data_IF_947167618982
#
_entry.id   IF_947167618982
#
_cell.length_a   1.000
_cell.length_b   1.000
_cell.length_c   1.000
_cell.angle_alpha   90.00
_cell.angle_beta   90.00
_cell.angle_gamma   90.00
#
_symmetry.space_group_name_H-M   'P 1'
#
loop_
_entity.id
_entity.type
_entity.pdbx_description
1 polymer ?
#
# COMPACT_ATOMS: atom_id res chain seq x y z
N UNK A 1 -12.69 16.35 -19.44
CA UNK A 1 -13.27 16.48 -17.89
C UNK A 1 -13.18 14.53 -17.44
N UNK A 2 -13.77 14.02 -17.88
CA UNK A 2 -13.65 12.62 -17.31
C UNK A 2 -12.81 12.02 -17.06
N UNK A 3 -11.98 12.23 -17.55
CA UNK A 3 -10.22 11.63 -17.85
C UNK A 3 -9.41 12.08 -16.31
N UNK A 4 -9.74 13.47 -16.21
CA UNK A 4 -9.27 14.34 -14.73
C UNK A 4 -10.32 13.72 -13.54
N UNK A 5 -11.23 13.78 -13.72
CA UNK A 5 -12.21 13.59 -12.56
C UNK A 5 -11.83 11.94 -12.23
N UNK A 6 -12.10 11.16 -13.46
CA UNK A 6 -11.26 9.89 -12.97
C UNK A 6 -10.09 9.25 -12.01
N UNK A 7 -9.15 10.09 -12.79
CA UNK A 7 -7.53 10.10 -12.18
C UNK A 7 -7.73 10.79 -10.76
N UNK A 8 -8.61 11.91 -10.59
CA UNK A 8 -8.56 12.25 -8.64
C UNK A 8 -9.52 11.14 -7.96
N UNK A 9 -10.62 10.79 -9.01
CA UNK A 9 -11.01 9.63 -7.96
C UNK A 9 -10.48 8.96 -7.33
N UNK A 10 -9.48 8.44 -8.19
CA UNK A 10 -8.53 7.03 -8.36
C UNK A 10 -7.75 7.48 -6.95
N UNK A 11 -6.77 8.67 -7.03
CA UNK A 11 -6.12 9.64 -5.89
C UNK A 11 -6.65 9.27 -5.10
N UNK A 12 -7.82 9.99 -4.52
CA UNK A 12 -8.67 9.84 -3.06
C UNK A 12 -8.79 8.47 -3.15
N UNK A 13 -9.43 7.83 -3.35
CA UNK A 13 -9.42 6.22 -2.80
C UNK A 13 -8.47 5.55 -2.72
N UNK A 14 -7.31 5.85 -3.16
CA UNK A 14 -5.82 5.41 -3.14
C UNK A 14 -5.67 5.94 -1.51
N UNK A 15 -5.68 7.08 -1.60
CA UNK A 15 -4.99 8.03 -0.33
C UNK A 15 -5.98 7.55 0.93
N UNK A 16 -7.26 7.36 0.90
CA UNK A 16 -7.83 6.41 1.59
C UNK A 16 -7.31 4.97 2.05
N UNK A 17 -7.05 4.63 1.23
CA UNK A 17 -6.82 3.07 1.61
C UNK A 17 -5.49 2.88 2.25
N UNK A 18 -4.39 3.37 1.64
CA UNK A 18 -3.19 4.01 2.64
C UNK A 18 -3.23 4.38 3.60
N UNK A 19 -4.08 5.55 4.14
CA UNK A 19 -4.59 5.99 5.09
C UNK A 19 -4.81 5.42 5.93
N UNK A 20 -6.28 4.54 5.74
CA UNK A 20 -6.27 3.18 6.89
C UNK A 20 -5.56 2.26 6.89
N UNK A 21 -4.45 1.69 5.82
CA UNK A 21 -3.34 0.43 6.05
C UNK A 21 -2.61 1.09 7.29
N UNK A 22 -2.18 2.88 7.15
CA UNK A 22 -1.20 3.19 7.66
C UNK A 22 -1.64 3.63 9.22
N UNK A 23 -3.14 3.70 9.48
CA UNK A 23 -3.58 3.76 10.85
C UNK A 23 -3.79 2.39 11.43
N UNK A 24 -4.39 1.42 10.66
CA UNK A 24 -4.16 0.03 10.75
C UNK A 24 -2.78 -0.63 11.45
N UNK A 25 -1.68 0.13 10.99
CA UNK A 25 -0.46 -0.30 11.27
C UNK A 25 0.00 0.54 12.62
N UNK A 26 -0.29 1.52 12.81
CA UNK A 26 -0.09 2.54 13.89
C UNK A 26 -0.51 1.94 15.28
N UNK A 27 -2.13 1.15 15.17
CA UNK A 27 -2.77 0.26 16.24
C UNK A 27 -1.95 -1.04 16.58
N UNK A 28 -1.44 -1.46 15.45
CA UNK A 28 -0.39 -2.84 15.83
C UNK A 28 0.65 -2.71 16.50
N UNK A 29 0.65 -1.11 16.58
CA UNK A 29 1.82 -1.04 17.43
C UNK A 29 3.48 -1.60 17.01
N UNK A 30 3.88 -1.88 15.76
CA UNK A 30 4.79 -2.97 15.14
C UNK A 30 6.25 -2.75 15.66
N UNK A 31 6.63 -1.29 16.41
CA UNK A 31 7.90 -1.11 16.66
C UNK A 31 7.84 -1.98 18.45
N UNK A 32 6.66 -2.11 18.91
CA UNK A 32 6.85 -2.74 20.45
C UNK A 32 6.45 -4.46 20.31
N UNK A 33 6.27 -4.77 19.06
CA UNK A 33 5.95 -6.60 18.57
C UNK A 33 7.12 -7.10 18.87
N UNK A 34 8.41 -6.62 18.42
CA UNK A 34 9.79 -7.01 18.40
C UNK A 34 10.92 -6.64 19.26
N UNK A 35 10.15 -5.52 20.64
CA UNK A 35 10.57 -5.18 21.62
C UNK A 35 10.47 -5.75 22.99
N UNK A 36 10.86 -7.10 22.97
CA UNK A 36 11.61 -8.04 24.35
C UNK A 36 10.08 -7.88 25.57
N UNK A 37 9.09 -7.34 25.37
CA UNK A 37 8.07 -7.62 26.06
C UNK A 37 6.97 -9.15 26.31
N UNK A 38 7.40 -10.07 27.58
CA UNK A 38 7.12 -11.31 27.53
C UNK A 38 5.47 -11.35 27.87
N UNK A 39 5.03 -10.40 26.86
CA UNK A 39 3.16 -10.49 27.58
C UNK A 39 2.49 -10.33 26.24
N UNK A 40 2.90 -10.40 24.81
CA UNK A 40 1.82 -10.80 23.49
C UNK A 40 1.65 -12.41 23.98
N UNK A 41 0.66 -12.86 24.38
CA UNK A 41 0.58 -14.09 24.80
C UNK A 41 0.27 -14.47 22.76
N UNK A 42 0.80 -16.05 22.84
CA UNK A 42 0.72 -16.72 21.65
C UNK A 42 -0.29 -16.11 20.83
N UNK A 43 -1.80 -16.50 21.60
CA UNK A 43 -2.58 -15.92 20.57
C UNK A 43 -2.79 -14.52 20.11
N UNK A 44 -2.51 -14.04 20.62
CA UNK A 44 -2.48 -11.90 20.06
C UNK A 44 -1.08 -11.97 19.15
N UNK A 45 -0.07 -12.72 19.15
CA UNK A 45 1.27 -12.79 17.90
C UNK A 45 0.37 -13.10 16.59
N UNK A 46 -0.64 -14.55 16.91
CA UNK A 46 -1.09 -15.14 15.34
C UNK A 46 -2.13 -14.26 14.95
N UNK A 47 -2.86 -13.28 16.11
CA UNK A 47 -4.29 -12.71 15.51
C UNK A 47 -3.48 -11.61 14.62
N UNK A 48 -2.00 -10.50 15.15
CA UNK A 48 -1.58 -9.84 14.93
C UNK A 48 -0.95 -10.16 13.07
N UNK A 49 -0.87 -11.43 13.30
CA UNK A 49 0.07 -12.01 11.82
C UNK A 49 -1.08 -11.74 10.77
N UNK A 50 -2.56 -12.63 11.46
CA UNK A 50 -3.29 -12.16 10.74
C UNK A 50 -4.24 -11.14 10.11
N UNK A 51 -3.86 -9.75 10.86
CA UNK A 51 -4.11 -8.56 10.77
C UNK A 51 -3.14 -7.78 9.23
N UNK A 52 -1.97 -8.08 9.78
CA UNK A 52 -0.75 -7.88 8.81
C UNK A 52 -0.81 -8.82 7.40
N UNK A 53 -1.23 -10.11 7.46
CA UNK A 53 -1.51 -10.45 5.96
C UNK A 53 -2.72 -9.78 5.51
N UNK A 54 -3.66 -9.43 6.29
CA UNK A 54 -5.06 -9.07 5.25
C UNK A 54 -4.51 -7.36 4.95
N UNK A 55 -3.99 -6.77 6.01
CA UNK A 55 -3.09 -5.17 5.22
C UNK A 55 -2.29 -5.30 4.12
N UNK A 56 -1.45 -6.47 4.18
CA UNK A 56 -0.71 -7.08 3.11
C UNK A 56 -1.52 -7.51 1.85
N UNK A 57 -2.76 -8.37 2.05
CA UNK A 57 -3.21 -7.98 0.47
C UNK A 57 -3.97 -7.19 0.26
N UNK A 58 -5.02 -5.91 1.03
CA UNK A 58 -5.05 -5.31 0.84
C UNK A 58 -4.47 -3.97 -0.38
N UNK A 59 -3.17 -3.64 0.18
CA UNK A 59 -1.89 -3.11 -0.54
C UNK A 59 -1.38 -3.62 -1.93
N UNK A 60 -1.47 -5.34 -2.04
CA UNK A 60 -1.26 -5.64 -3.33
C UNK A 60 -2.68 -5.89 -3.90
N UNK A 61 -3.92 -5.80 -3.70
CA UNK A 61 -5.06 -5.52 -4.19
C UNK A 61 -5.25 -4.11 -5.16
N UNK A 62 -4.54 -3.15 -4.20
CA UNK A 62 -4.62 -1.46 -4.51
C UNK A 62 -3.43 -1.55 -5.63
N UNK A 63 -2.32 -2.37 -5.53
CA UNK A 63 -1.21 -2.41 -7.03
C UNK A 63 -2.31 -2.55 -7.63
N UNK A 64 -2.48 -3.67 -8.07
CA UNK A 64 -3.34 -4.45 -8.97
C UNK A 64 -4.33 -3.46 -9.56
N UNK A 65 -5.17 -2.88 -9.00
CA UNK A 65 -6.04 -1.74 -9.11
C UNK A 65 -5.60 -0.61 -9.71
N UNK A 66 -4.36 -0.17 -9.60
CA UNK A 66 -3.89 0.46 -10.10
C UNK A 66 -3.29 0.60 -11.54
N UNK A 67 -2.38 -0.71 -11.49
CA UNK A 67 -1.98 -1.67 -12.49
C UNK A 67 -2.86 -1.15 -13.98
N UNK A 68 -4.02 -2.22 -13.20
CA UNK A 68 -5.07 -2.60 -14.34
C UNK A 68 -5.82 -1.13 -15.10
N UNK A 69 -5.53 -0.47 -14.08
CA UNK A 69 -6.18 0.96 -14.57
C UNK A 69 -5.12 2.20 -15.87
N UNK A 70 -3.87 1.79 -15.15
CA UNK A 70 -2.71 2.12 -15.88
C UNK A 70 -2.99 1.76 -17.27
N UNK A 71 -3.18 0.46 -17.34
CA UNK A 71 -3.17 -0.53 -18.97
C UNK A 71 -4.98 -0.39 -19.61
N UNK A 72 -5.69 0.42 -19.04
CA UNK A 72 -6.94 0.15 -19.29
C UNK A 72 -6.88 1.26 -21.06
N UNK A 73 -7.46 1.33 -21.88
CA UNK A 73 -7.61 1.73 -22.85
C UNK A 73 -8.32 3.32 -22.63
N UNK A 74 -9.32 3.63 -21.87
CA UNK A 74 -10.03 4.50 -21.82
C UNK A 74 -9.56 5.07 -20.50
N UNK A 75 -8.81 4.73 -19.31
CA UNK A 75 -7.80 5.22 -18.30
C UNK A 75 -7.16 6.56 -18.46
N UNK A 76 -6.90 7.14 -17.86
CA UNK A 76 -5.49 8.03 -18.19
C UNK A 76 -4.63 7.48 -18.47
N UNK A 77 -4.25 6.56 -18.75
CA UNK A 77 -2.74 5.49 -18.84
C UNK A 77 -2.73 5.76 -20.71
N UNK A 78 -3.79 5.85 -21.40
CA UNK A 78 -3.38 5.67 -22.63
C UNK A 78 -3.73 7.33 -23.28
N UNK A 79 -4.10 8.17 -22.21
CA UNK A 79 -4.32 9.91 -22.53
C UNK A 79 -3.12 10.62 -23.22
N UNK A 80 -3.06 10.89 -24.18
CA UNK A 80 -1.85 11.67 -24.73
C UNK A 80 -2.27 12.75 -25.14
N UNK A 81 -1.58 13.96 -24.92
CA UNK A 81 -1.27 15.61 -25.59
C UNK A 81 -0.94 14.98 -26.95
N UNK A 82 -1.19 16.26 -27.81
CA UNK A 82 -0.78 16.08 -28.83
C UNK A 82 0.66 16.35 -29.30
N UNK A 83 1.86 16.92 -28.13
CA UNK A 83 2.58 16.80 -28.34
C UNK A 83 3.43 15.30 -27.68
N UNK A 84 2.95 14.16 -27.58
CA UNK A 84 2.95 12.63 -27.10
C UNK A 84 2.64 12.52 -25.58
N UNK A 85 2.89 13.65 -24.59
CA UNK A 85 3.35 13.43 -23.34
C UNK A 85 1.54 12.71 -22.73
N UNK A 86 2.06 11.85 -22.21
CA UNK A 86 1.00 11.26 -21.30
C UNK A 86 0.49 11.64 -19.82
N UNK A 87 -0.67 11.56 -19.37
CA UNK A 87 -1.58 12.26 -18.45
C UNK A 87 -0.17 12.20 -17.60
N UNK A 88 -0.29 10.93 -16.82
CA UNK A 88 1.18 10.77 -15.84
C UNK A 88 2.34 11.77 -15.80
N UNK A 89 2.94 11.60 -17.19
CA UNK A 89 3.88 12.47 -16.82
C UNK A 89 3.54 13.77 -16.86
N UNK A 90 2.97 14.45 -17.29
CA UNK A 90 1.79 15.66 -16.65
C UNK A 90 1.74 16.33 -15.41
N UNK A 91 0.64 15.44 -15.16
CA UNK A 91 0.19 15.46 -13.46
C UNK A 91 1.94 15.24 -12.42
N UNK A 92 2.69 14.13 -12.67
CA UNK A 92 3.81 13.54 -12.31
C UNK A 92 5.37 14.30 -12.64
N UNK A 93 5.07 15.10 -13.20
CA UNK A 93 6.11 15.95 -13.91
C UNK A 93 7.56 16.61 -12.98
N UNK A 94 6.59 17.02 -12.10
CA UNK A 94 7.24 17.48 -10.61
C UNK A 94 7.93 16.63 -9.40
N UNK A 95 7.53 15.22 -9.51
CA UNK A 95 7.74 14.33 -8.65
C UNK A 95 9.12 13.10 -8.95
N UNK A 96 9.68 13.09 -8.13
CA UNK A 96 10.66 11.97 -8.45
C UNK A 96 10.15 10.80 -8.48
N UNK A 97 9.25 10.43 -8.75
CA UNK A 97 8.33 9.65 -9.27
C UNK A 97 7.58 9.14 -10.54
N UNK A 98 7.10 8.64 -10.72
CA UNK A 98 6.33 8.44 -12.91
C UNK A 98 4.85 8.08 -12.08
N UNK A 99 4.81 6.75 -11.20
CA UNK A 99 3.84 6.41 -10.67
C UNK A 99 3.87 6.58 -8.91
N UNK A 100 3.15 7.43 -8.21
CA UNK A 100 3.44 7.61 -6.41
C UNK A 100 2.59 6.73 -5.98
N UNK A 101 1.26 6.47 -6.51
CA UNK A 101 0.50 5.59 -5.77
C UNK A 101 1.69 4.05 -5.76
N UNK A 102 2.23 3.49 -6.88
CA UNK A 102 2.45 2.27 -6.90
C UNK A 102 3.74 2.42 -5.68
N UNK A 103 4.77 3.30 -5.92
CA UNK A 103 5.77 3.72 -4.77
C UNK A 103 5.13 3.57 -3.07
N UNK A 104 4.45 4.27 -2.95
CA UNK A 104 3.58 4.36 -1.74
C UNK A 104 3.05 2.79 -1.24
N UNK A 105 2.60 2.67 -1.96
CA UNK A 105 2.14 1.34 -1.89
C UNK A 105 2.64 0.13 -1.72
N UNK A 106 4.10 0.15 -2.52
CA UNK A 106 5.54 -0.47 -2.46
C UNK A 106 5.55 -0.74 -1.14
N UNK A 107 6.29 0.58 -0.46
CA UNK A 107 6.84 1.09 0.60
C UNK A 107 6.35 0.15 1.87
N UNK A 108 4.89 0.81 1.65
CA UNK A 108 3.48 -0.01 2.76
C UNK A 108 3.66 -1.44 3.00
N UNK A 109 3.68 -2.23 1.46
CA UNK A 109 4.09 -3.10 1.67
C UNK A 109 5.22 -3.92 1.96
N UNK A 110 6.01 -3.10 1.55
CA UNK A 110 7.33 -3.54 2.16
C UNK A 110 7.63 -3.78 3.67
N UNK A 111 6.99 -2.73 4.08
CA UNK A 111 6.74 -2.63 5.69
C UNK A 111 6.22 -3.71 6.78
N UNK A 112 5.09 -3.96 5.80
CA UNK A 112 4.24 -5.04 6.36
C UNK A 112 5.14 -6.41 6.42
N UNK A 113 5.22 -6.68 4.94
CA UNK A 113 6.07 -7.69 4.84
C UNK A 113 7.68 -7.99 6.15
N UNK A 114 7.90 -6.81 6.35
CA UNK A 114 9.11 -6.87 7.70
C UNK A 114 8.18 -6.97 8.78
N UNK A 115 7.52 -6.48 9.03
CA UNK A 115 6.64 -6.78 10.58
C UNK A 115 5.90 -7.78 10.41
N UNK A 116 5.62 -8.45 9.34
CA UNK A 116 5.33 -10.27 9.34
C UNK A 116 6.71 -11.06 9.85
N UNK A 117 7.45 -10.57 9.15
CA UNK A 117 8.56 -11.89 9.18
C UNK A 117 8.98 -11.72 10.90
N UNK A 118 9.25 -10.27 11.55
CA UNK A 118 9.47 -10.26 12.97
C UNK A 118 8.60 -11.25 13.63
N UNK A 119 7.14 -11.10 13.42
CA UNK A 119 6.32 -11.77 14.17
C UNK A 119 6.84 -13.41 14.22
N UNK A 120 6.76 -13.89 12.70
CA UNK A 120 7.09 -15.18 12.30
C UNK A 120 8.34 -15.42 13.05
N UNK A 121 9.27 -15.06 13.13
CA UNK A 121 10.42 -15.58 14.11
C UNK A 121 10.36 -15.31 15.73
N UNK A 122 9.44 -14.42 16.16
CA UNK A 122 9.04 -14.32 17.86
C UNK A 122 7.94 -15.59 18.04
N UNK A 123 7.26 -16.35 17.15
CA UNK A 123 6.31 -16.78 17.16
C UNK A 123 7.16 -18.41 17.03
N UNK A 124 7.88 -18.45 16.45
CA UNK A 124 8.89 -19.73 16.33
C UNK A 124 10.10 -19.97 17.20
N UNK A 125 10.07 -18.44 18.64
CA UNK A 125 11.10 -18.91 19.52
C UNK A 125 9.91 -19.11 20.83
N UNK A 126 8.46 -18.57 20.66
CA UNK A 126 7.85 -18.77 21.86
C UNK A 126 7.18 -20.67 22.29
N UNK A 127 7.34 -21.19 21.02
CA UNK A 127 6.82 -22.89 21.05
C UNK A 127 8.35 -23.49 21.56
#
# INVERSE_FOLDING_TARGET
MAVIDEERDALENAAQELRDVGEAMAELDLDSVGRTDERLSFGSLRETRECLRALGGRCEDLVESRQTSLRAPRAGGQWRRDDGTSLNEYFYADLEVTHPILADTSEAAATLREAQRRIERTLTHTV
#
